data_IF_279359489779
#
_entry.id   IF_279359489779
#
_cell.length_a   1.000
_cell.length_b   1.000
_cell.length_c   1.000
_cell.angle_alpha   90.00
_cell.angle_beta   90.00
_cell.angle_gamma   90.00
#
_symmetry.space_group_name_H-M   'P 1'
#
loop_
_entity.id
_entity.type
_entity.pdbx_description
1 polymer ?
#
# COMPACT_ATOMS: atom_id res chain seq x y z
N UNK A 1 8.61 10.17 -6.05
CA UNK A 1 9.84 8.92 -5.75
C UNK A 1 9.08 8.21 -5.15
N UNK A 2 9.97 6.73 -5.16
CA UNK A 2 9.14 5.73 -4.07
C UNK A 2 9.62 5.34 -3.40
N UNK A 3 9.98 5.65 -2.13
CA UNK A 3 11.12 5.22 -1.04
C UNK A 3 10.77 3.83 -0.42
N UNK A 4 11.39 2.54 -0.10
CA UNK A 4 11.09 1.28 0.04
C UNK A 4 12.05 1.00 1.61
N UNK A 5 11.14 0.56 2.56
CA UNK A 5 12.38 0.35 3.95
C UNK A 5 11.83 -0.93 4.60
N UNK A 6 12.36 -1.25 5.27
CA UNK A 6 11.70 -2.64 5.74
C UNK A 6 12.71 -3.08 7.17
N UNK A 7 11.31 -3.21 8.20
CA UNK A 7 12.14 -3.66 9.61
C UNK A 7 12.63 -5.26 9.87
N UNK A 8 13.31 -5.40 10.94
CA UNK A 8 13.51 -6.95 10.87
C UNK A 8 14.40 -7.57 10.00
N UNK A 9 13.33 -8.18 8.90
CA UNK A 9 14.24 -8.78 7.94
C UNK A 9 14.31 -8.16 6.37
N UNK A 10 15.31 -8.23 5.98
CA UNK A 10 15.82 -7.34 4.62
C UNK A 10 14.75 -7.78 3.33
N UNK A 11 14.06 -6.73 2.83
CA UNK A 11 13.53 -7.40 1.46
C UNK A 11 14.68 -8.48 0.52
N UNK A 12 14.31 -8.52 -0.09
CA UNK A 12 15.33 -8.90 -1.75
C UNK A 12 15.15 -8.12 -2.58
N UNK A 13 15.86 -8.09 -3.33
CA UNK A 13 15.23 -6.71 -4.34
C UNK A 13 14.24 -6.98 -5.36
N UNK A 14 14.02 -8.05 -5.71
CA UNK A 14 12.77 -8.73 -6.43
C UNK A 14 11.29 -7.88 -5.85
N UNK A 15 11.76 -8.23 -4.38
CA UNK A 15 10.18 -7.83 -3.47
C UNK A 15 10.42 -6.43 -3.39
N UNK A 16 11.50 -5.35 -3.28
CA UNK A 16 11.83 -4.23 -2.73
C UNK A 16 11.36 -3.61 -4.22
N UNK A 17 11.68 -3.82 -5.58
CA UNK A 17 11.18 -3.56 -7.22
C UNK A 17 10.10 -3.73 -6.87
N UNK A 18 9.40 -4.84 -6.84
CA UNK A 18 7.62 -4.82 -6.88
C UNK A 18 7.29 -3.76 -6.08
N UNK A 19 7.51 -3.90 -5.10
CA UNK A 19 6.65 -2.66 -4.05
C UNK A 19 6.82 -1.29 -4.86
N UNK A 20 8.12 -1.23 -5.54
CA UNK A 20 8.08 0.41 -6.30
C UNK A 20 7.66 0.50 -7.42
N UNK A 21 7.81 -0.20 -8.17
CA UNK A 21 6.63 -0.64 -9.25
C UNK A 21 5.53 -0.69 -8.97
N UNK A 22 4.69 -1.46 -8.13
CA UNK A 22 3.40 -0.63 -7.69
C UNK A 22 2.90 0.44 -7.83
N UNK A 23 3.14 1.20 -6.60
CA UNK A 23 3.45 2.43 -7.04
C UNK A 23 3.50 3.85 -7.59
N UNK A 24 4.69 3.05 -8.56
CA UNK A 24 4.44 4.06 -9.66
C UNK A 24 3.72 3.84 -10.90
N UNK A 25 3.30 2.53 -10.80
CA UNK A 25 2.26 1.99 -12.13
C UNK A 25 0.74 2.96 -11.61
N UNK A 26 0.47 2.22 -10.52
CA UNK A 26 -0.69 2.85 -9.71
C UNK A 26 -0.82 4.57 -9.88
N UNK A 27 -0.02 5.35 -9.62
CA UNK A 27 0.50 6.74 -9.39
C UNK A 27 -0.02 7.06 -11.23
N UNK A 28 1.21 6.66 -11.99
CA UNK A 28 0.97 7.10 -13.20
C UNK A 28 -0.17 6.63 -13.82
N UNK A 29 -0.94 5.55 -13.52
CA UNK A 29 -2.42 5.27 -14.22
C UNK A 29 -3.37 5.70 -13.30
N UNK A 30 -3.33 6.51 -12.55
CA UNK A 30 -4.44 7.49 -11.37
C UNK A 30 -3.62 8.73 -11.80
N UNK A 31 -2.95 8.97 -12.99
CA UNK A 31 -2.70 10.45 -13.36
C UNK A 31 -2.25 11.25 -12.42
N UNK A 32 -1.76 10.45 -11.32
CA UNK A 32 -0.94 11.03 -10.18
C UNK A 32 0.85 11.22 -9.92
N UNK A 33 0.78 12.34 -9.35
CA UNK A 33 2.70 12.19 -9.18
C UNK A 33 2.73 12.15 -7.96
N UNK A 34 3.88 12.29 -7.01
CA UNK A 34 4.23 12.27 -6.06
C UNK A 34 4.88 11.41 -5.38
N UNK A 35 5.54 11.62 -4.24
CA UNK A 35 6.54 10.85 -3.37
C UNK A 35 5.68 10.00 -2.22
N UNK A 36 5.80 8.70 -2.56
CA UNK A 36 5.57 7.64 -1.33
C UNK A 36 6.67 7.25 -0.18
N UNK A 37 6.62 6.95 1.29
CA UNK A 37 7.35 5.82 1.77
C UNK A 37 6.63 4.71 2.24
N UNK A 38 7.34 3.68 2.12
CA UNK A 38 7.20 2.82 1.86
C UNK A 38 7.36 1.59 3.39
N UNK A 39 6.81 1.27 4.15
CA UNK A 39 7.38 0.49 5.10
C UNK A 39 7.13 -1.11 5.29
N UNK A 40 8.00 -2.00 5.13
CA UNK A 40 7.78 -3.24 5.53
C UNK A 40 8.15 -3.64 7.06
N UNK A 41 6.28 -4.13 8.10
CA UNK A 41 7.17 -3.91 9.52
C UNK A 41 6.89 -5.27 10.03
N UNK A 42 7.16 -5.59 11.07
CA UNK A 42 6.40 -6.69 12.00
C UNK A 42 5.16 -6.13 12.82
N UNK A 43 4.27 -7.13 13.33
CA UNK A 43 3.14 -7.24 13.16
C UNK A 43 3.00 -6.24 14.90
N UNK A 44 4.04 -6.32 15.45
CA UNK A 44 3.76 -5.52 16.97
C UNK A 44 4.05 -4.13 16.24
N UNK A 45 4.63 -3.69 15.61
CA UNK A 45 4.71 -2.63 15.33
C UNK A 45 3.34 -1.69 14.62
N UNK A 46 2.96 -2.70 13.78
CA UNK A 46 1.60 -2.39 12.61
C UNK A 46 0.54 -2.49 13.92
N UNK A 47 0.18 -3.50 14.86
CA UNK A 47 -0.68 -3.01 15.78
C UNK A 47 -0.64 -2.21 16.70
N UNK A 48 0.70 -1.41 17.11
CA UNK A 48 0.44 -0.41 17.66
C UNK A 48 -0.13 0.63 16.76
N UNK A 49 0.41 0.94 15.68
CA UNK A 49 -0.05 1.96 14.98
C UNK A 49 -1.36 1.83 14.26
N UNK A 50 -1.92 1.00 14.58
CA UNK A 50 -3.37 0.72 14.12
C UNK A 50 -4.69 1.17 15.50
N UNK A 51 -3.55 0.79 16.66
CA UNK A 51 -4.40 0.94 18.08
C UNK A 51 -3.78 2.55 18.20
N UNK A 52 -2.57 3.24 17.99
CA UNK A 52 -2.75 4.90 18.31
C UNK A 52 -3.38 5.56 17.13
N UNK A 53 -3.41 5.26 16.26
CA UNK A 53 -4.11 5.87 15.05
C UNK A 53 -5.39 5.76 14.57
N UNK A 54 -5.84 4.72 14.58
CA UNK A 54 -7.11 3.78 13.77
C UNK A 54 -7.80 3.60 15.14
N UNK A 55 -7.73 3.79 16.43
CA UNK A 55 -8.33 3.06 17.60
C UNK A 55 -8.57 1.67 17.38
N UNK A 56 -8.00 0.85 16.57
CA UNK A 56 -8.19 -0.55 16.20
C UNK A 56 -6.95 -1.38 16.75
N UNK A 57 -7.28 -1.99 17.99
CA UNK A 57 -6.22 -2.67 18.56
C UNK A 57 -6.25 -4.41 18.31
N UNK A 58 -5.41 -4.21 17.11
CA UNK A 58 -5.20 -6.04 16.45
C UNK A 58 -4.30 -5.56 14.81
N UNK A 59 -3.61 -6.53 14.41
CA UNK A 59 -2.82 -6.64 13.83
C UNK A 59 -3.49 -6.59 12.32
N UNK A 60 -2.94 -5.44 11.29
CA UNK A 60 -3.70 -5.51 10.00
C UNK A 60 -2.44 -6.01 8.95
N UNK A 61 -2.57 -6.38 7.96
CA UNK A 61 -2.11 -6.23 6.40
C UNK A 61 -1.38 -4.78 6.10
N UNK A 62 -1.98 -4.42 5.83
CA UNK A 62 -1.60 -2.44 5.64
C UNK A 62 -2.21 -1.39 6.46
N UNK A 63 -1.45 -0.15 6.65
CA UNK A 63 -1.61 0.78 6.86
C UNK A 63 -1.33 1.97 5.91
N UNK A 64 -2.31 2.48 5.95
CA UNK A 64 -2.00 4.33 5.37
C UNK A 64 -2.41 5.39 5.88
N UNK A 65 -1.03 6.24 5.71
CA UNK A 65 -1.27 7.81 6.10
C UNK A 65 -0.90 8.67 5.50
N UNK A 66 -2.47 8.97 4.60
CA UNK A 66 -1.94 10.19 3.56
C UNK A 66 -1.29 11.78 4.39
N UNK A 67 -0.79 12.18 3.41
CA UNK A 67 -0.39 13.28 4.13
C UNK A 67 -1.08 14.73 3.96
N UNK A 68 -2.31 14.70 3.47
CA UNK A 68 -3.57 15.55 3.63
C UNK A 68 -4.79 14.85 4.04
N UNK A 69 -4.45 14.02 4.76
CA UNK A 69 -5.45 13.64 5.57
C UNK A 69 -6.14 15.05 6.19
N UNK A 70 -7.71 15.20 5.67
CA UNK A 70 -9.16 15.79 6.20
C UNK A 70 -8.77 17.30 5.60
N UNK A 71 -7.21 17.83 5.11
CA UNK A 71 -6.52 18.70 4.75
C UNK A 71 -6.67 19.00 3.01
N UNK A 72 -7.43 20.10 2.30
CA UNK A 72 -6.88 20.52 0.43
C UNK A 72 -5.44 21.60 0.98
N UNK A 73 -4.25 20.79 0.95
CA UNK A 73 -3.47 21.45 0.42
C UNK A 73 -3.04 21.70 -1.10
N UNK A 74 -3.49 22.99 -1.54
CA UNK A 74 -3.14 23.28 -2.66
C UNK A 74 -1.68 23.58 -2.80
N UNK A 75 -0.78 22.79 -3.24
CA UNK A 75 0.66 22.50 -3.56
C UNK A 75 1.44 21.94 -2.67
N UNK A 76 1.01 20.83 -1.71
CA UNK A 76 2.72 20.70 -1.28
C UNK A 76 4.13 20.67 -1.38
N UNK A 77 4.85 21.44 -1.59
CA UNK A 77 5.59 22.26 -1.90
C UNK A 77 6.79 20.58 -2.28
N UNK A 78 6.79 19.95 -1.54
CA UNK A 78 7.62 18.42 -1.67
C UNK A 78 6.91 17.15 -2.39
N UNK A 79 5.27 17.86 -3.07
CA UNK A 79 4.70 16.81 -3.71
C UNK A 79 4.70 15.44 -2.83
N UNK A 80 4.65 15.29 -1.56
CA UNK A 80 4.87 13.90 -1.02
C UNK A 80 3.05 13.83 -0.45
N UNK A 81 3.01 12.23 -0.95
CA UNK A 81 1.56 11.80 -0.85
C UNK A 81 1.03 11.17 0.54
N UNK A 82 1.80 10.24 1.13
CA UNK A 82 2.15 9.78 1.96
C UNK A 82 2.78 8.23 2.44
N UNK A 83 2.22 7.44 3.63
CA UNK A 83 2.89 6.68 4.40
C UNK A 83 2.17 5.45 3.93
N UNK A 84 2.45 4.26 3.11
CA UNK A 84 2.25 2.86 3.64
C UNK A 84 2.91 1.81 4.83
N UNK A 85 2.10 1.45 5.70
CA UNK A 85 2.56 0.60 6.45
C UNK A 85 2.34 -0.97 5.79
N UNK A 86 3.26 -1.62 5.45
CA UNK A 86 2.58 -3.33 5.26
C UNK A 86 3.33 -3.91 6.23
N UNK A 87 2.32 -5.48 6.93
CA UNK A 87 3.03 -6.23 7.62
C UNK A 87 3.41 -7.55 7.08
N UNK A 88 4.43 -7.72 7.18
CA UNK A 88 5.18 -8.56 6.60
C UNK A 88 4.80 -10.17 7.09
N UNK A 89 4.61 -10.37 7.65
CA UNK A 89 3.49 -11.41 8.44
C UNK A 89 2.84 -11.72 8.01
N UNK A 90 1.79 -11.04 7.61
CA UNK A 90 0.10 -11.08 6.89
C UNK A 90 0.11 -11.43 5.67
N UNK A 91 1.28 -10.19 5.11
CA UNK A 91 1.71 -10.97 3.59
C UNK A 91 2.38 -12.03 3.16
N UNK A 92 2.93 -12.67 4.15
CA UNK A 92 3.42 -14.16 4.36
C UNK A 92 2.33 -14.86 4.24
N UNK A 93 1.54 -15.09 5.00
CA UNK A 93 -0.09 -15.78 5.41
C UNK A 93 -0.63 -15.79 4.21
N UNK A 94 -1.26 -14.48 3.73
CA UNK A 94 -1.70 -14.49 2.49
C UNK A 94 -1.57 -14.28 1.40
N UNK A 95 -0.09 -14.42 1.25
CA UNK A 95 0.53 -15.01 -0.46
C UNK A 95 0.11 -16.67 0.11
N UNK A 96 0.27 -17.44 0.75
CA UNK A 96 0.21 -18.86 1.21
C UNK A 96 -1.23 -19.24 1.05
N UNK A 97 -1.90 -18.70 1.72
CA UNK A 97 -3.67 -18.21 1.17
C UNK A 97 -4.01 -18.87 -0.29
N UNK A 98 -3.82 -17.41 -0.37
CA UNK A 98 -3.36 -17.33 -1.94
C UNK A 98 -3.02 -18.13 -3.10
N UNK A 99 -2.13 -18.65 -2.83
CA UNK A 99 -1.04 -19.74 -3.22
C UNK A 99 -0.26 -19.01 -4.31
N UNK A 100 0.33 -17.83 -4.06
CA UNK A 100 1.34 -17.05 -5.24
C UNK A 100 2.58 -16.46 -3.80
N UNK A 101 3.44 -15.82 -4.77
CA UNK A 101 4.55 -15.73 -4.48
C UNK A 101 4.31 -14.12 -2.98
N UNK A 102 5.48 -13.58 -1.88
CA UNK A 102 5.31 -12.96 -1.48
C UNK A 102 5.32 -11.85 -2.33
N UNK A 103 6.40 -11.76 -3.05
CA UNK A 103 6.41 -10.36 -3.90
C UNK A 103 4.75 -9.78 -4.66
N UNK A 104 4.52 -11.46 -5.00
CA UNK A 104 2.97 -10.73 -5.66
C UNK A 104 2.53 -9.93 -4.69
N UNK A 105 2.01 -10.88 -3.59
CA UNK A 105 1.47 -9.90 -2.25
C UNK A 105 1.89 -8.90 -1.89
N UNK A 106 3.46 -8.36 -1.97
CA UNK A 106 3.66 -7.40 -1.63
C UNK A 106 2.99 -6.59 -2.39
N UNK A 107 3.12 -6.65 -3.56
CA UNK A 107 2.93 -5.55 -4.77
C UNK A 107 1.18 -5.02 -5.06
N UNK A 108 0.68 -6.62 -4.80
CA UNK A 108 -1.12 -6.35 -3.97
C UNK A 108 -1.55 -5.26 -3.02
N UNK A 109 -0.81 -5.38 -1.94
CA UNK A 109 -1.04 -4.54 -1.29
C UNK A 109 -0.13 -3.13 -1.17
N UNK A 110 1.01 -3.14 -1.60
CA UNK A 110 1.23 -1.43 -2.67
C UNK A 110 0.45 -0.63 -3.45
N UNK A 111 -0.32 -1.47 -3.82
CA UNK A 111 -1.32 -0.95 -4.93
C UNK A 111 -2.57 -0.53 -4.22
N UNK A 112 -2.59 -1.49 -3.02
CA UNK A 112 -4.21 -1.10 -2.58
C UNK A 112 -3.52 0.13 -1.52
N UNK A 113 -2.82 0.16 -0.80
CA UNK A 113 -2.35 1.55 -0.36
C UNK A 113 -2.16 2.49 -0.87
N UNK A 114 -1.67 2.78 -2.38
CA UNK A 114 -1.71 3.93 -3.39
C UNK A 114 -2.76 4.28 -3.27
N UNK A 115 -3.64 3.62 -3.78
CA UNK A 115 -5.30 3.71 -3.52
C UNK A 115 -5.80 4.31 -3.02
N UNK A 116 -5.65 4.14 -1.72
CA UNK A 116 -6.23 4.67 -0.44
C UNK A 116 -5.50 6.28 -0.29
N UNK A 117 -4.23 6.33 -0.52
CA UNK A 117 -3.45 7.76 -0.14
C UNK A 117 -4.16 8.49 -1.70
N UNK A 118 -4.88 7.38 -2.74
CA UNK A 118 -5.16 8.96 -3.55
C UNK A 118 -7.02 8.87 -3.29
N UNK A 119 -7.52 8.74 -2.62
CA UNK A 119 -8.81 8.89 -1.71
C UNK A 119 -9.46 7.81 -2.04
N UNK A 120 -9.16 6.38 -2.88
CA UNK A 120 -10.46 5.32 -2.91
C UNK A 120 -10.50 4.76 -1.61
N UNK A 121 -11.72 4.35 -1.52
CA UNK A 121 -12.01 3.81 -0.11
C UNK A 121 -13.08 3.07 -0.30
N UNK A 122 -13.71 2.13 1.07
CA UNK A 122 -14.83 1.22 0.50
C UNK A 122 -15.56 1.20 1.51
N UNK A 123 -15.97 2.49 1.95
CA UNK A 123 -17.09 2.98 2.93
C UNK A 123 -18.37 2.01 2.26
N UNK A 124 -18.60 1.66 1.31
CA UNK A 124 -19.68 1.61 0.75
C UNK A 124 -19.62 0.56 -0.72
N UNK A 125 -20.57 -0.40 -1.07
CA UNK A 125 -20.18 -1.51 -2.41
C UNK A 125 -20.40 -1.10 -3.34
N UNK A 126 -20.50 0.54 -3.59
CA UNK A 126 -20.11 0.86 -5.13
C UNK A 126 -18.71 1.59 -4.81
N UNK A 127 -18.37 2.10 -3.84
CA UNK A 127 -16.63 2.36 -3.83
C UNK A 127 -15.62 1.18 -3.60
N UNK A 128 -16.27 0.28 -2.96
CA UNK A 128 -15.38 -1.03 -2.89
C UNK A 128 -15.40 -1.49 -4.08
N UNK A 129 -16.31 -1.52 -5.27
CA UNK A 129 -16.07 -2.61 -6.88
C UNK A 129 -15.34 -1.42 -7.14
N UNK A 130 -15.70 -0.15 -7.27
CA UNK A 130 -14.37 1.32 -7.81
C UNK A 130 -13.54 0.99 -7.87
N UNK A 131 -12.76 0.53 -6.38
CA UNK A 131 -11.16 0.61 -6.09
C UNK A 131 -11.14 -1.34 -6.16
N UNK A 132 -11.88 -2.28 -6.44
CA UNK A 132 -11.23 -3.21 -7.08
C UNK A 132 -11.18 -3.28 -8.18
N UNK A 133 -11.82 -2.93 -9.33
CA UNK A 133 -11.76 -3.04 -10.36
C UNK A 133 -10.33 -2.01 -10.71
N UNK A 134 -9.78 -0.93 -9.95
CA UNK A 134 -9.27 0.02 -10.61
C UNK A 134 -7.37 -0.78 -9.64
N UNK A 135 -7.71 -1.88 -9.21
CA UNK A 135 -6.32 -2.95 -8.51
C UNK A 135 -6.37 -4.07 -9.55
N UNK A 136 -7.31 -4.32 -9.86
CA UNK A 136 -7.22 -5.53 -10.88
C UNK A 136 -6.81 -4.81 -11.83
N UNK A 137 -7.03 -3.60 -12.77
CA UNK A 137 -6.39 -3.27 -13.88
C UNK A 137 -5.15 -2.47 -13.49
N UNK A 138 -4.70 -2.22 -12.74
CA UNK A 138 -2.98 -1.59 -12.47
C UNK A 138 -2.32 -2.86 -12.31
N UNK A 139 -2.56 -4.27 -11.77
CA UNK A 139 -2.06 -5.43 -11.25
C UNK A 139 -2.11 -6.20 -12.87
N UNK A 140 -2.82 -6.18 -13.52
CA UNK A 140 -2.43 -6.97 -14.64
C UNK A 140 -1.46 -6.01 -15.70
N UNK A 141 -1.60 -4.63 -15.28
CA UNK A 141 -0.75 -3.93 -16.08
C UNK A 141 0.93 -4.39 -15.60
N UNK A 142 1.33 -4.24 -14.30
CA UNK A 142 2.13 -4.96 -14.13
C UNK A 142 1.85 -6.47 -14.12
N UNK A 143 1.45 -7.29 -14.33
CA UNK A 143 1.46 -8.85 -14.31
C UNK A 143 1.47 -9.48 -13.23
N UNK A 144 0.78 -9.16 -12.15
CA UNK A 144 1.08 -9.18 -10.62
C UNK A 144 -0.73 -9.21 -10.06
N UNK A 145 -1.31 -10.27 -10.50
CA UNK A 145 -2.56 -10.60 -10.10
C UNK A 145 -2.97 -11.24 -9.16
N UNK A 146 -3.97 -10.95 -8.22
CA UNK A 146 -4.09 -11.92 -6.97
C UNK A 146 -4.95 -12.69 -7.51
#
# INVERSE_FOLDING_TARGET
>A
MIEVYSEDEALTPEEEAGIRTACETALAMEGAAGDITVLVAGPDHIQQLNRDFRNVDRVTDVLTFPSREGEELVGSPDGYLGDIMICRSRAVEQAAEYGHSLSRELAFLAVHGTLHILGYDHMNEAEEQLMRARQRTILERIGETR
#
